data_IF_528229670205
#
_entry.id   IF_528229670205
#
_cell.length_a   1.000
_cell.length_b   1.000
_cell.length_c   1.000
_cell.angle_alpha   90.00
_cell.angle_beta   90.00
_cell.angle_gamma   90.00
#
_symmetry.space_group_name_H-M   'P 1'
#
loop_
_entity.id
_entity.type
_entity.pdbx_description
1 polymer ?
#
# COMPACT_ATOMS: atom_id res chain seq x y z
N UNK A 1 14.11 -11.66 -14.66
CA UNK A 1 13.77 -11.32 -13.80
C UNK A 1 14.93 -12.66 -12.75
N UNK A 2 15.21 -13.44 -12.75
CA UNK A 2 15.93 -15.10 -12.34
C UNK A 2 17.44 -14.26 -12.34
N UNK A 3 18.15 -14.22 -13.50
CA UNK A 3 19.23 -13.37 -13.60
C UNK A 3 19.19 -12.09 -12.69
N UNK A 4 18.37 -11.04 -12.87
CA UNK A 4 19.00 -9.83 -11.56
C UNK A 4 18.47 -10.38 -10.15
N UNK A 5 18.05 -11.74 -9.42
CA UNK A 5 17.97 -11.83 -8.27
C UNK A 5 19.11 -12.59 -8.11
N UNK A 6 20.05 -13.58 -8.87
CA UNK A 6 21.07 -14.10 -8.12
C UNK A 6 22.06 -13.36 -7.18
N UNK A 7 22.45 -14.21 -6.44
CA UNK A 7 22.80 -13.58 -5.15
C UNK A 7 22.22 -12.28 -4.37
N UNK A 8 21.09 -12.28 -4.53
CA UNK A 8 20.32 -11.34 -3.71
C UNK A 8 19.53 -11.81 -2.69
N UNK A 9 20.09 -11.51 -1.42
CA UNK A 9 19.44 -11.80 0.16
C UNK A 9 18.16 -11.33 0.31
N UNK A 10 17.78 -10.16 -0.14
CA UNK A 10 16.15 -9.36 0.47
C UNK A 10 15.82 -9.06 -1.58
N UNK A 11 14.51 -8.67 -1.42
CA UNK A 11 14.41 -7.89 -2.84
C UNK A 11 13.27 -7.21 -2.33
N UNK A 12 12.78 -5.99 -2.54
CA UNK A 12 12.10 -4.88 -2.46
C UNK A 12 11.53 -4.69 -3.74
N UNK A 13 10.01 -5.27 -3.61
CA UNK A 13 9.24 -5.28 -4.83
C UNK A 13 8.35 -4.37 -4.58
N UNK A 14 8.24 -2.89 -5.50
CA UNK A 14 7.90 -1.92 -5.50
C UNK A 14 7.20 -1.82 -6.74
N UNK A 15 7.68 -2.15 -7.81
CA UNK A 15 6.98 -2.13 -9.16
C UNK A 15 5.61 -2.52 -9.25
N UNK A 16 4.78 -1.55 -9.67
CA UNK A 16 3.47 -2.36 -10.28
C UNK A 16 2.38 -1.15 -10.88
N UNK A 17 1.81 -1.33 -11.41
CA UNK A 17 0.81 -0.29 -12.30
C UNK A 17 -0.36 -0.08 -10.73
N UNK A 18 -0.41 1.33 -10.65
CA UNK A 18 -0.73 1.99 -9.55
C UNK A 18 -2.27 2.65 -9.34
N UNK A 19 -3.40 2.21 -10.53
CA UNK A 19 -4.16 2.60 -10.69
C UNK A 19 -5.32 1.99 -11.29
N UNK A 20 -6.17 2.46 -11.08
CA UNK A 20 -7.27 1.66 -11.58
C UNK A 20 -7.83 1.28 -13.45
N UNK A 21 -7.92 0.16 -13.95
CA UNK A 21 -7.44 0.00 -15.50
C UNK A 21 -7.75 -0.95 -15.62
N UNK A 22 -8.51 -1.47 -16.98
CA UNK A 22 -9.22 -2.68 -17.53
C UNK A 22 -7.98 -4.09 -16.65
N UNK A 23 -8.66 -4.78 -16.26
CA UNK A 23 -7.92 -6.08 -16.08
C UNK A 23 -7.23 -6.54 -16.53
N UNK A 24 -7.58 -6.70 -17.75
CA UNK A 24 -6.28 -7.22 -19.29
C UNK A 24 -4.86 -6.25 -18.77
N UNK A 25 -5.26 -5.09 -18.56
CA UNK A 25 -3.90 -4.47 -18.52
C UNK A 25 -2.86 -4.06 -17.46
N UNK A 26 -3.41 -4.18 -16.14
CA UNK A 26 -3.07 -4.77 -15.02
C UNK A 26 -2.51 -6.66 -14.81
N UNK A 27 -2.82 -7.19 -15.55
CA UNK A 27 -2.68 -8.96 -15.54
C UNK A 27 -1.05 -8.43 -15.51
N UNK A 28 -0.66 -8.49 -16.84
CA UNK A 28 1.00 -8.47 -16.92
C UNK A 28 1.69 -7.77 -16.07
N UNK A 29 1.56 -6.96 -15.40
CA UNK A 29 2.51 -6.03 -14.43
C UNK A 29 2.47 -6.38 -12.72
N UNK A 30 0.55 -6.42 -12.26
CA UNK A 30 0.52 -6.28 -11.28
C UNK A 30 0.38 -8.08 -10.54
N UNK A 31 -0.11 -8.84 -11.33
CA UNK A 31 -0.12 -10.60 -11.34
C UNK A 31 0.68 -11.27 -11.78
N UNK A 32 1.49 -10.90 -13.07
CA UNK A 32 2.33 -12.27 -13.50
C UNK A 32 3.66 -11.58 -13.15
N UNK A 33 3.49 -10.18 -12.79
CA UNK A 33 5.16 -9.61 -12.61
C UNK A 33 5.23 -9.98 -11.03
N UNK A 34 4.33 -9.75 -10.01
CA UNK A 34 4.23 -10.22 -8.90
C UNK A 34 4.50 -11.97 -8.74
N UNK A 35 4.42 -12.79 -9.41
CA UNK A 35 4.17 -14.12 -9.58
C UNK A 35 5.88 -13.81 -9.72
N UNK A 36 6.18 -13.86 -10.89
CA UNK A 36 7.79 -14.20 -11.11
C UNK A 36 8.57 -13.42 -10.50
N UNK A 37 8.34 -12.19 -9.80
CA UNK A 37 9.17 -12.11 -8.16
C UNK A 37 9.02 -12.97 -7.36
N UNK A 38 8.18 -13.69 -6.83
CA UNK A 38 7.98 -14.28 -5.84
C UNK A 38 8.86 -15.68 -6.23
N UNK A 39 8.66 -16.22 -7.40
CA UNK A 39 9.60 -17.59 -8.36
C UNK A 39 10.76 -17.14 -8.27
N UNK A 40 11.17 -16.18 -8.90
CA UNK A 40 12.40 -16.02 -8.87
C UNK A 40 13.20 -15.37 -7.21
N UNK A 41 12.42 -15.35 -6.26
CA UNK A 41 12.98 -15.39 -5.01
C UNK A 41 13.31 -16.94 -4.59
N UNK A 42 12.45 -17.65 -4.82
CA UNK A 42 12.40 -19.52 -4.26
C UNK A 42 13.51 -19.89 -4.83
N UNK A 43 13.60 -19.43 -6.82
CA UNK A 43 14.91 -19.91 -7.22
C UNK A 43 16.32 -19.71 -7.42
N UNK A 44 16.55 -18.36 -6.58
CA UNK A 44 17.43 -17.86 -6.25
C UNK A 44 17.51 -18.02 -4.52
N UNK A 45 16.95 -18.60 -3.79
CA UNK A 45 17.24 -18.87 -1.98
C UNK A 45 17.30 -17.22 -1.48
N UNK A 46 16.95 -16.40 -2.29
CA UNK A 46 16.19 -15.12 -1.32
C UNK A 46 15.72 -15.24 -0.33
N UNK A 47 16.33 -14.63 0.45
CA UNK A 47 15.80 -14.72 2.10
C UNK A 47 14.37 -13.83 2.46
N UNK A 48 13.98 -13.10 1.90
CA UNK A 48 12.88 -12.08 2.18
C UNK A 48 12.57 -11.46 1.39
N UNK A 49 11.45 -10.83 0.90
CA UNK A 49 10.91 -9.93 0.15
C UNK A 49 10.14 -8.85 0.62
N UNK A 50 10.35 -7.36 1.01
CA UNK A 50 10.08 -6.00 0.95
C UNK A 50 8.31 -5.93 -0.03
N UNK A 51 7.14 -6.28 -0.11
CA UNK A 51 6.22 -5.75 -0.60
C UNK A 51 5.60 -4.34 -0.41
N UNK A 52 5.52 -3.55 -1.58
CA UNK A 52 4.66 -2.26 -1.64
C UNK A 52 2.72 -2.97 -1.74
N UNK A 53 2.37 -3.54 -1.03
CA UNK A 53 1.03 -3.59 -0.76
C UNK A 53 0.19 -1.94 -1.26
N UNK A 54 -0.74 -2.37 -0.39
CA UNK A 54 -1.70 -0.83 -0.54
C UNK A 54 -2.91 -1.10 0.54
N UNK A 55 -3.20 0.33 0.65
CA UNK A 55 -4.64 0.16 1.25
C UNK A 55 -5.71 -0.20 0.67
N UNK A 56 -5.86 0.08 -0.57
CA UNK A 56 -6.78 -0.82 -1.62
C UNK A 56 -7.21 -2.33 -1.55
N UNK A 57 -5.83 -2.64 -0.58
CA UNK A 57 -6.73 -4.31 -0.44
C UNK A 57 -7.49 -4.54 0.21
N UNK A 58 -7.89 -3.25 1.67
CA UNK A 58 -8.67 -2.83 2.02
C UNK A 58 -9.60 -1.99 1.79
N UNK A 59 -9.54 -1.43 1.13
CA UNK A 59 -10.61 -0.45 0.58
C UNK A 59 -11.64 0.22 0.57
N UNK A 60 -12.29 -1.25 0.53
CA UNK A 60 -14.04 -0.71 0.60
C UNK A 60 -14.67 -1.05 2.48
N UNK A 61 -13.76 -0.78 3.45
CA UNK A 61 -13.76 -0.75 4.83
C UNK A 61 -14.46 0.75 5.32
N UNK A 62 -15.65 0.97 5.38
CA UNK A 62 -16.01 2.16 6.23
C UNK A 62 -14.80 2.97 6.66
N UNK A 63 -14.14 4.13 6.68
CA UNK A 63 -13.21 4.81 7.14
C UNK A 63 -13.22 4.98 8.37
N UNK A 64 -14.15 5.10 9.05
CA UNK A 64 -14.29 5.10 10.92
C UNK A 64 -14.63 3.81 11.74
N UNK A 65 -14.08 2.76 10.63
CA UNK A 65 -13.77 1.47 11.07
C UNK A 65 -12.17 1.53 11.44
N UNK A 66 -11.40 1.06 12.53
CA UNK A 66 -10.34 0.72 12.84
C UNK A 66 -9.37 -0.53 12.00
N UNK A 67 -9.11 -0.54 11.82
CA UNK A 67 -8.38 -1.66 10.67
C UNK A 67 -6.91 -2.28 10.99
N UNK A 68 -6.47 -3.28 11.56
CA UNK A 68 -5.44 -3.83 11.91
C UNK A 68 -4.75 -5.11 10.62
N UNK A 69 -3.42 -4.91 10.72
CA UNK A 69 -2.91 -6.00 9.91
C UNK A 69 -3.78 -7.09 9.48
N UNK A 70 -4.50 -7.91 10.44
CA UNK A 70 -5.09 -9.20 10.36
C UNK A 70 -6.85 -8.63 9.40
N UNK A 71 -6.83 -7.35 9.18
CA UNK A 71 -8.10 -7.68 8.64
C UNK A 71 -8.56 -7.92 6.97
N UNK A 72 -9.08 -9.06 7.13
CA UNK A 72 -9.90 -9.25 6.19
C UNK A 72 -9.50 -8.53 4.34
N UNK A 73 -9.38 -8.61 3.66
CA UNK A 73 -9.27 -8.54 2.29
C UNK A 73 -10.49 -8.41 2.19
N UNK A 74 -10.83 -6.93 1.21
CA UNK A 74 -11.78 -6.32 0.80
C UNK A 74 -11.87 -5.31 -0.24
N UNK A 75 -10.76 -5.38 -1.53
CA UNK A 75 -10.58 -4.67 -2.06
C UNK A 75 -11.43 -3.85 -2.70
N UNK A 76 -10.95 -2.33 -3.21
CA UNK A 76 -11.89 -1.38 -3.84
C UNK A 76 -11.90 -0.92 -5.61
N UNK A 77 -11.28 -1.89 -6.32
CA UNK A 77 -11.19 -2.42 -7.37
C UNK A 77 -9.69 -3.37 -8.02
N UNK A 78 -9.92 -3.33 -9.23
CA UNK A 78 -8.63 -4.51 -9.46
C UNK A 78 -7.67 -4.36 -9.02
N UNK A 79 -6.94 -3.22 -9.38
CA UNK A 79 -5.32 -2.46 -8.37
C UNK A 79 -5.26 -3.20 -6.50
N UNK A 80 -6.86 -2.76 -6.11
CA UNK A 80 -6.80 -3.47 -4.80
C UNK A 80 -6.58 -5.32 -4.81
N UNK A 81 -7.56 -5.47 -6.02
CA UNK A 81 -7.24 -7.29 -6.13
C UNK A 81 -6.29 -7.42 -5.98
N UNK A 82 -4.96 -6.68 -6.89
CA UNK A 82 -3.99 -7.56 -7.43
C UNK A 82 -3.04 -7.12 -5.94
N UNK A 83 -3.78 -6.64 -5.66
CA UNK A 83 -2.73 -6.13 -4.19
C UNK A 83 -2.86 -7.53 -2.84
N UNK A 84 -4.05 -8.19 -3.02
CA UNK A 84 -4.76 -8.89 -2.53
C UNK A 84 -4.28 -10.28 -2.46
N UNK A 85 -3.97 -10.33 -3.95
CA UNK A 85 -3.98 -11.72 -4.87
C UNK A 85 -2.02 -12.16 -4.29
N UNK A 86 -1.13 -10.89 -4.25
CA UNK A 86 -0.05 -10.56 -3.79
C UNK A 86 0.45 -10.82 -2.54
N UNK A 87 -0.23 -10.71 -1.67
CA UNK A 87 -0.51 -10.80 0.30
C UNK A 87 -0.82 -12.60 0.11
N UNK A 88 -1.83 -12.86 -0.62
CA UNK A 88 -1.94 -14.34 -0.42
C UNK A 88 -0.57 -14.91 -1.19
N UNK A 89 -0.05 -14.71 -2.39
CA UNK A 89 1.09 -15.27 -2.70
C UNK A 89 2.30 -15.28 -1.98
N UNK A 90 2.57 -13.80 -1.11
CA UNK A 90 3.86 -13.77 -0.49
C UNK A 90 3.44 -14.98 0.91
N UNK A 91 2.00 -15.04 1.22
CA UNK A 91 1.64 -15.68 2.55
C UNK A 91 2.30 -17.19 2.33
N UNK A 92 1.74 -17.65 0.97
CA UNK A 92 2.11 -19.10 0.12
C UNK A 92 3.62 -19.83 0.21
N UNK A 93 4.38 -18.78 -0.32
CA UNK A 93 5.37 -18.74 -0.23
C UNK A 93 6.35 -19.02 1.11
N UNK A 94 5.77 -18.14 1.80
CA UNK A 94 6.31 -18.33 3.30
C UNK A 94 5.68 -19.52 3.90
N UNK A 95 4.75 -19.99 3.94
CA UNK A 95 4.10 -21.27 4.34
C UNK A 95 5.21 -22.63 3.56
N UNK A 96 5.31 -22.36 2.58
CA UNK A 96 5.60 -23.53 1.68
C UNK A 96 7.37 -23.47 1.42
N UNK A 97 8.00 -21.99 1.49
CA UNK A 97 9.17 -22.29 1.15
C UNK A 97 9.97 -21.00 2.13
N UNK A 98 9.68 -20.91 3.19
CA UNK A 98 10.11 -20.35 4.14
C UNK A 98 10.62 -18.77 4.18
N UNK A 99 10.01 -17.98 2.47
CA UNK A 99 10.76 -17.34 2.35
C UNK A 99 9.84 -15.94 2.99
N UNK A 100 10.74 -15.62 3.91
CA UNK A 100 9.64 -14.15 4.91
C UNK A 100 9.01 -13.16 4.11
N UNK A 101 8.14 -12.37 4.28
CA UNK A 101 7.63 -11.29 3.59
C UNK A 101 7.07 -10.12 4.00
N UNK A 102 7.39 -8.87 4.01
CA UNK A 102 6.68 -7.58 4.64
C UNK A 102 5.81 -7.01 3.61
N UNK A 103 4.70 -7.24 4.20
CA UNK A 103 3.54 -6.50 2.86
C UNK A 103 3.37 -4.74 3.45
N UNK A 104 3.46 -3.96 2.97
CA UNK A 104 3.42 -2.36 3.62
C UNK A 104 1.85 -2.46 2.80
N UNK A 105 0.93 -2.30 3.28
CA UNK A 105 -0.27 -1.49 2.77
C UNK A 105 -0.31 -0.02 3.02
N UNK A 106 0.69 0.27 2.06
CA UNK A 106 1.14 2.09 1.87
C UNK A 106 -0.64 2.54 1.72
N UNK A 107 -0.50 3.69 2.31
CA UNK A 107 -1.81 4.70 2.16
C UNK A 107 -1.91 5.77 1.22
N UNK A 108 -1.51 6.97 1.75
CA UNK A 108 -1.43 7.97 0.47
C UNK A 108 0.18 8.40 1.15
N UNK A 109 0.88 8.33 -0.22
CA UNK A 109 2.33 8.81 -0.11
C UNK A 109 2.18 9.62 -0.95
N UNK A 110 1.77 10.91 -0.20
CA UNK A 110 1.73 12.34 -1.22
C UNK A 110 1.43 13.73 -0.33
N UNK A 111 1.76 14.89 -0.84
CA UNK A 111 1.10 16.33 -0.50
C UNK A 111 -0.12 15.69 0.32
N UNK A 112 -0.34 16.57 1.39
CA UNK A 112 -1.97 16.36 2.10
C UNK A 112 -2.78 17.53 1.43
N UNK A 113 -3.47 17.18 1.28
CA UNK A 113 -4.44 18.24 0.49
C UNK A 113 -5.97 18.00 -0.06
N UNK A 114 -6.29 16.60 1.25
CA UNK A 114 -7.48 16.77 1.57
C UNK A 114 -7.83 16.10 2.95
N UNK A 115 -9.21 16.30 3.55
CA UNK A 115 -9.69 15.55 4.53
C UNK A 115 -9.45 14.49 4.56
N UNK A 116 -9.57 13.49 3.72
CA UNK A 116 -9.06 12.08 3.95
C UNK A 116 -7.28 12.02 4.40
N UNK A 117 -6.51 12.80 3.32
CA UNK A 117 -4.89 12.76 3.45
C UNK A 117 -4.86 12.84 4.90
N UNK A 118 -5.91 13.76 5.61
CA UNK A 118 -5.62 13.82 7.19
C UNK A 118 -5.35 12.43 8.10
N UNK A 119 -6.03 11.39 7.49
CA UNK A 119 -6.19 10.56 8.32
C UNK A 119 -5.43 9.24 7.38
N UNK A 120 -4.95 9.26 6.53
CA UNK A 120 -4.00 8.24 5.78
C UNK A 120 -2.67 8.37 5.53
N UNK A 121 -2.47 10.09 5.97
CA UNK A 121 -0.92 10.45 5.27
C UNK A 121 0.17 9.24 5.89
N UNK A 122 0.79 8.59 4.78
CA UNK A 122 2.49 8.75 5.16
C UNK A 122 3.52 9.61 4.80
N UNK A 123 4.37 10.17 5.41
CA UNK A 123 5.39 11.10 5.11
C UNK A 123 6.56 10.38 4.39
N UNK A 124 7.53 10.69 3.81
CA UNK A 124 8.52 9.99 3.41
C UNK A 124 9.39 9.38 3.78
N UNK A 125 9.42 10.61 4.95
CA UNK A 125 10.86 10.29 6.41
C UNK A 125 10.06 8.78 6.72
N UNK A 126 8.91 8.73 7.21
CA UNK A 126 7.98 7.53 7.84
C UNK A 126 8.17 6.32 6.77
N UNK A 127 7.90 6.59 5.80
CA UNK A 127 8.20 5.80 4.52
C UNK A 127 9.46 5.33 4.33
N UNK A 128 10.28 5.76 4.57
CA UNK A 128 11.80 5.49 4.53
C UNK A 128 12.55 4.61 6.15
N UNK A 129 11.54 5.19 7.08
CA UNK A 129 11.93 4.29 8.42
C UNK A 129 10.92 2.76 8.10
N UNK A 130 10.07 3.01 7.90
CA UNK A 130 9.21 1.53 7.51
C UNK A 130 9.78 0.55 6.75
N UNK A 131 10.76 1.05 5.35
CA UNK A 131 11.51 0.00 4.50
C UNK A 131 12.40 -0.25 4.96
N UNK A 132 13.19 0.51 5.95
CA UNK A 132 14.52 0.25 6.60
C UNK A 132 14.44 -0.65 7.21
N UNK A 133 12.71 -0.43 8.56
CA UNK A 133 12.44 -1.55 9.35
C UNK A 133 12.34 -3.16 8.29
N UNK A 134 11.43 -2.96 7.51
CA UNK A 134 11.09 -4.20 6.89
C UNK A 134 12.56 -4.98 6.32
N UNK A 135 13.64 -4.39 6.38
CA UNK A 135 14.64 -4.81 5.80
C UNK A 135 15.84 -5.21 6.86
N UNK A 136 15.87 -4.27 8.46
CA UNK A 136 16.76 -4.85 9.38
C UNK A 136 16.34 -5.34 9.95
N UNK A 137 15.16 -5.82 10.51
CA UNK A 137 14.26 -6.80 11.38
C UNK A 137 14.71 -7.94 11.29
N UNK A 138 15.63 -8.65 12.15
CA UNK A 138 15.78 -10.20 12.20
C UNK A 138 15.16 -11.05 11.60
N UNK A 139 14.03 -11.04 12.15
CA UNK A 139 13.03 -12.38 11.57
C UNK A 139 11.80 -11.34 11.94
N UNK A 140 10.75 -11.25 10.13
CA UNK A 140 9.97 -10.52 9.93
C UNK A 140 8.42 -11.79 9.70
N UNK A 141 9.03 -13.18 9.43
CA UNK A 141 8.08 -14.09 9.27
C UNK A 141 6.97 -13.32 8.26
N UNK A 142 6.05 -13.86 8.20
CA UNK A 142 5.13 -13.20 6.87
C UNK A 142 4.31 -12.21 8.11
N UNK A 143 4.13 -11.08 7.77
CA UNK A 143 4.06 -9.53 8.51
C UNK A 143 2.86 -8.62 7.12
N UNK A 144 2.18 -8.39 6.99
CA UNK A 144 1.42 -6.90 6.95
C UNK A 144 1.56 -5.83 7.89
N UNK A 145 1.44 -4.75 7.87
CA UNK A 145 1.83 -3.42 8.00
C UNK A 145 1.50 -2.78 7.62
N UNK A 146 0.77 -1.25 8.21
CA UNK A 146 -0.11 -0.52 7.66
C UNK A 146 1.39 0.94 7.35
N UNK A 147 1.30 1.07 6.39
CA UNK A 147 1.92 2.23 5.77
C UNK A 147 1.71 3.75 6.48
N UNK A 148 1.64 3.99 7.62
CA UNK A 148 0.82 5.06 7.86
C UNK A 148 1.46 6.55 9.03
N UNK A 149 1.93 7.63 8.57
CA UNK A 149 2.18 8.14 9.50
C UNK A 149 1.65 7.84 10.98
N UNK A 150 1.76 8.92 12.36
CA UNK A 150 1.29 9.30 13.24
C UNK A 150 0.33 10.27 13.58
N UNK A 151 -0.83 10.05 12.57
CA UNK A 151 -1.70 10.94 12.49
C UNK A 151 -3.24 10.63 13.40
N UNK A 152 -3.19 11.91 13.82
CA UNK A 152 -4.27 11.97 15.13
C UNK A 152 -5.75 11.52 14.60
N UNK A 153 -5.89 11.52 13.42
CA UNK A 153 -6.91 11.30 12.62
C UNK A 153 -7.22 9.67 12.45
N UNK A 154 -6.51 8.72 12.26
CA UNK A 154 -6.51 7.57 11.36
C UNK A 154 -6.99 6.66 12.51
N UNK A 155 -7.44 5.91 11.34
CA UNK A 155 -8.14 4.45 12.06
C UNK A 155 -7.25 2.92 11.36
N UNK A 156 -6.06 3.16 11.28
CA UNK A 156 -5.05 2.39 11.03
C UNK A 156 -4.36 2.03 11.73
N UNK A 157 -4.50 0.83 12.28
CA UNK A 157 -3.48 0.25 13.48
C UNK A 157 -2.58 -0.35 13.36
N UNK A 158 -1.31 -0.65 13.73
CA UNK A 158 -0.15 -1.72 13.28
C UNK A 158 0.38 -2.71 14.85
N UNK A 159 -0.73 -2.23 15.84
CA UNK A 159 -0.70 -3.23 17.13
C UNK A 159 -0.38 -4.50 16.58
N UNK A 160 -0.73 -5.24 15.90
CA UNK A 160 -0.50 -7.01 15.63
C UNK A 160 0.51 -6.75 14.96
N UNK A 161 1.72 -6.03 14.24
CA UNK A 161 3.07 -5.62 13.79
C UNK A 161 4.50 -5.00 14.93
N UNK A 162 4.11 -5.11 15.74
CA UNK A 162 4.57 -3.89 16.52
C UNK A 162 6.19 -4.85 16.55
N UNK A 163 6.41 -5.95 16.50
CA UNK A 163 7.78 -6.80 16.12
C UNK A 163 8.49 -6.08 14.72
N UNK A 164 7.95 -5.41 14.11
CA UNK A 164 9.11 -5.00 12.80
C UNK A 164 9.48 -3.68 13.13
N UNK A 165 9.22 -2.75 14.54
CA UNK A 165 9.52 -2.19 15.04
C UNK A 165 9.38 -0.94 14.56
N UNK A 166 8.36 -0.51 13.50
CA UNK A 166 7.97 0.72 12.54
C UNK A 166 7.69 1.61 13.82
N UNK A 167 7.92 3.10 13.97
CA UNK A 167 7.87 3.97 14.74
C UNK A 167 7.29 5.29 14.26
N UNK A 168 6.11 5.72 13.42
CA UNK A 168 5.86 6.96 12.73
C UNK A 168 5.69 7.83 13.70
N UNK A 169 6.63 8.91 13.07
CA UNK A 169 6.98 10.21 13.89
C UNK A 169 5.99 11.69 13.83
N UNK A 170 5.65 11.33 12.02
CA UNK A 170 5.33 12.65 11.36
C UNK A 170 3.51 12.75 11.65
N UNK A 171 2.85 13.61 11.28
CA UNK A 171 1.21 14.03 12.22
C UNK A 171 0.80 15.04 11.21
N UNK A 172 -0.33 14.48 10.12
CA UNK A 172 -0.62 15.53 8.99
C UNK A 172 -1.31 16.81 9.78
N UNK A 173 -1.78 16.67 11.03
CA UNK A 173 -2.73 17.54 11.71
C UNK A 173 -1.93 18.60 11.57
N UNK A 174 -0.71 19.25 11.27
CA UNK A 174 -0.17 20.07 11.29
C UNK A 174 -0.15 21.42 9.93
N UNK A 175 -1.28 19.91 8.90
CA UNK A 175 -1.74 20.86 7.59
C UNK A 175 -3.62 21.20 7.56
N UNK A 176 -3.99 20.73 8.96
CA UNK A 176 -5.57 21.01 9.41
C UNK A 176 -6.18 22.12 9.08
N UNK A 177 -5.30 23.04 9.61
CA UNK A 177 -6.05 24.07 9.40
C UNK A 177 -6.32 24.99 7.54
N UNK A 178 -5.01 24.79 7.26
CA UNK A 178 -5.23 24.90 5.55
C UNK A 178 -6.43 23.78 4.92
N UNK A 179 -5.99 23.14 5.29
CA UNK A 179 -7.14 21.96 3.97
C UNK A 179 -9.06 22.16 4.62
N UNK A 180 -8.88 22.61 6.36
CA UNK A 180 -10.12 23.33 6.25
C UNK A 180 -10.73 24.68 5.99
N UNK A 181 -9.74 25.56 5.59
CA UNK A 181 -10.10 26.84 5.01
C UNK A 181 -10.47 26.35 3.64
N UNK A 182 -10.29 25.67 3.32
CA UNK A 182 -10.39 25.44 1.75
C UNK A 182 -12.21 24.75 1.54
N UNK A 183 -12.73 25.23 0.06
CA UNK A 183 -14.08 24.42 -0.09
C UNK A 183 -13.90 23.27 -0.14
N UNK A 184 -14.25 22.54 0.64
CA UNK A 184 -14.50 20.99 0.60
C UNK A 184 -15.30 20.23 -0.04
N UNK A 185 -16.51 21.07 -0.57
CA UNK A 185 -17.65 20.30 -1.19
C UNK A 185 -17.48 18.84 -2.23
N UNK A 186 -16.71 19.76 -3.01
CA UNK A 186 -16.94 18.38 -3.98
C UNK A 186 -16.02 16.69 -3.20
N UNK A 187 -15.05 17.12 -2.32
CA UNK A 187 -14.43 16.19 -1.19
C UNK A 187 -15.50 15.42 -0.75
N UNK A 188 -16.56 16.12 -0.10
CA UNK A 188 -17.79 15.40 1.20
C UNK A 188 -18.63 14.89 0.06
N UNK A 189 -19.32 15.55 -1.14
CA UNK A 189 -20.28 14.85 -2.18
C UNK A 189 -19.52 13.51 -2.83
N UNK A 190 -18.02 13.32 -2.63
CA UNK A 190 -17.93 11.53 -3.06
C UNK A 190 -17.91 10.48 -2.04
N UNK A 191 -19.03 9.85 -2.30
CA UNK A 191 -18.94 8.42 -1.06
C UNK A 191 -17.62 7.70 -1.14
N UNK A 192 -16.74 7.73 -2.08
CA UNK A 192 -15.32 7.05 -1.92
C UNK A 192 -14.85 7.72 -0.54
N UNK A 193 -14.86 8.66 -0.36
CA UNK A 193 -14.67 9.45 0.80
C UNK A 193 -15.07 8.91 1.90
N UNK A 194 -15.76 8.35 2.27
CA UNK A 194 -16.09 7.57 3.58
C UNK A 194 -15.80 6.01 3.26
N UNK A 195 -14.85 5.48 2.70
CA UNK A 195 -13.97 4.17 3.03
C UNK A 195 -12.82 4.26 2.54
N UNK A 196 -12.08 3.77 3.34
CA UNK A 196 -10.62 3.62 3.14
C UNK A 196 -9.68 3.35 1.79
N UNK A 197 -10.66 3.58 0.99
CA UNK A 197 -9.95 3.59 -0.54
C UNK A 197 -10.30 5.18 -0.93
N UNK A 198 -10.89 5.99 -0.46
CA UNK A 198 -11.29 7.43 -0.91
C UNK A 198 -11.75 7.42 -2.66
N UNK A 199 -11.62 7.79 -3.49
CA UNK A 199 -12.17 8.04 -4.55
C UNK A 199 -11.89 6.58 -5.54
N UNK A 200 -11.31 5.45 -5.31
CA UNK A 200 -11.15 4.23 -5.68
C UNK A 200 -12.14 3.62 -5.30
N UNK A 201 -12.75 3.46 -4.52
CA UNK A 201 -13.88 2.81 -4.03
C UNK A 201 -14.99 3.39 -4.22
N UNK A 202 -15.03 4.40 -5.31
CA UNK A 202 -16.39 5.06 -5.80
C UNK A 202 -16.50 4.98 -6.98
N UNK A 203 -14.98 4.67 -7.80
CA UNK A 203 -14.67 5.22 -9.39
C UNK A 203 -15.28 3.23 -9.78
N UNK A 204 -15.45 3.26 -11.43
CA UNK A 204 -15.84 1.85 -11.96
C UNK A 204 -14.75 1.51 -11.97
N UNK A 205 -15.14 -0.27 -12.07
CA UNK A 205 -14.12 -1.41 -12.44
C UNK A 205 -13.52 -0.82 -13.69
N UNK A 206 -12.61 -0.63 -13.77
CA UNK A 206 -11.51 -0.57 -14.99
C UNK A 206 -11.14 0.81 -15.68
N UNK A 207 -12.24 1.65 -14.78
CA UNK A 207 -11.51 3.09 -15.09
C UNK A 207 -10.62 4.09 -14.39
N UNK A 208 -9.60 4.78 -14.58
CA UNK A 208 -9.25 5.80 -13.67
C UNK A 208 -9.20 6.34 -12.92
N UNK A 209 -9.12 5.89 -11.68
CA UNK A 209 -9.10 6.48 -10.27
C UNK A 209 -8.39 8.03 -10.03
N UNK A 210 -7.17 7.90 -10.93
CA UNK A 210 -6.32 9.63 -10.89
C UNK A 210 -7.02 10.42 -11.57
N UNK A 211 -7.66 10.01 -12.76
CA UNK A 211 -8.01 11.04 -13.95
C UNK A 211 -8.98 11.70 -13.43
N UNK A 212 -10.45 10.94 -12.21
CA UNK A 212 -11.37 11.44 -11.45
C UNK A 212 -10.67 12.20 -9.91
N UNK A 213 -9.26 11.87 -9.82
CA UNK A 213 -8.75 13.17 -8.57
C UNK A 213 -7.99 14.20 -9.57
N UNK A 214 -7.67 14.32 -10.42
CA UNK A 214 -7.03 15.22 -11.54
C UNK A 214 -5.43 14.89 -10.78
N UNK A 215 -5.21 14.06 -10.66
CA UNK A 215 -3.52 13.99 -10.48
C UNK A 215 -2.66 13.69 -11.79
N UNK A 216 -2.67 14.25 -11.92
CA UNK A 216 -1.09 14.62 -13.46
C UNK A 216 0.23 13.98 -12.33
N UNK A 217 0.71 12.81 -12.96
CA UNK A 217 2.21 12.03 -12.85
C UNK A 217 2.85 12.87 -14.02
N UNK A 218 3.44 13.85 -13.86
CA UNK A 218 4.40 14.83 -14.44
C UNK A 218 5.58 13.88 -14.79
N UNK A 219 5.52 12.90 -15.65
CA UNK A 219 6.50 11.93 -16.11
C UNK A 219 7.32 13.39 -17.33
N UNK A 220 8.43 14.21 -16.22
CA UNK A 220 9.57 14.90 -17.02
C UNK A 220 10.33 13.75 -16.74
N UNK A 221 10.64 12.76 -18.08
CA UNK A 221 11.80 12.37 -18.12
C UNK A 221 12.47 13.16 -18.67
N UNK A 222 13.45 13.80 -18.50
CA UNK A 222 15.16 14.61 -19.07
C UNK A 222 16.21 13.82 -18.14
#
# INVERSE_FOLDING_TARGET
ICDLTKDVSLICHFGALVDEVPFNDMLGANFIGSYNIWEAARLNNCKRVVYASSIHAVGMYKRTKTLRPKTAHRADGFYGLSKCFTENLARMYYDKCGIEAVCLRIATCSPVTTQRSLTSWLSYDDLVQLVMRAIDTAHTGYSVIYGVSDNDRSNLSNIDSGHIGFKPKDNAEIYANKIFADDLTEELADEGNKLHGGPFASTDLGVSAMDKMKIVYSHKGD
#
